data_IF_305307672920
#
_entry.id   IF_305307672920
#
_cell.length_a   1.000
_cell.length_b   1.000
_cell.length_c   1.000
_cell.angle_alpha   90.00
_cell.angle_beta   90.00
_cell.angle_gamma   90.00
#
_symmetry.space_group_name_H-M   'P 1'
#
loop_
_entity.id
_entity.type
_entity.pdbx_description
1 polymer ?
#
# COMPACT_ATOMS: atom_id res chain seq x y z
N UNK A 1 -30.53 -12.59 -21.89
CA UNK A 1 -29.83 -13.04 -20.67
C UNK A 1 -28.40 -14.38 -21.05
N UNK A 2 -26.90 -13.31 -20.74
CA UNK A 2 -26.02 -14.63 -21.42
C UNK A 2 -25.94 -15.48 -20.09
N UNK A 3 -25.97 -16.70 -20.62
CA UNK A 3 -26.01 -17.89 -19.87
C UNK A 3 -24.50 -18.49 -19.35
N UNK A 4 -23.70 -17.22 -19.35
CA UNK A 4 -22.02 -17.58 -19.01
C UNK A 4 -22.53 -17.27 -17.53
N UNK A 5 -21.33 -18.83 -16.56
CA UNK A 5 -21.30 -19.25 -15.45
C UNK A 5 -20.41 -17.51 -14.55
N UNK A 6 -20.14 -16.67 -15.27
CA UNK A 6 -19.43 -15.78 -14.44
C UNK A 6 -19.07 -14.62 -15.30
N UNK A 7 -19.55 -13.25 -14.49
CA UNK A 7 -19.57 -11.52 -15.53
C UNK A 7 -18.20 -11.24 -14.11
N UNK A 8 -17.58 -10.80 -15.71
CA UNK A 8 -16.36 -9.61 -14.77
C UNK A 8 -17.21 -8.41 -15.11
N UNK A 9 -16.95 -7.47 -13.87
CA UNK A 9 -18.11 -6.16 -13.98
C UNK A 9 -17.02 -5.33 -13.22
N UNK A 10 -16.69 -4.32 -14.06
CA UNK A 10 -16.14 -3.25 -13.40
C UNK A 10 -16.47 -2.07 -12.46
N UNK A 11 -16.05 -1.69 -10.85
CA UNK A 11 -16.61 -1.10 -10.26
C UNK A 11 -15.64 -0.39 -9.55
N UNK A 12 -15.89 0.99 -9.16
CA UNK A 12 -14.96 1.64 -8.79
C UNK A 12 -14.83 1.54 -6.67
N UNK A 13 -13.79 1.26 -6.12
CA UNK A 13 -13.58 0.97 -4.67
C UNK A 13 -13.16 2.32 -4.05
N UNK A 14 -13.43 2.59 -2.61
CA UNK A 14 -12.68 3.53 -2.02
C UNK A 14 -11.80 2.69 -0.71
N UNK A 15 -10.80 3.06 -1.39
CA UNK A 15 -9.29 1.92 -0.43
C UNK A 15 -8.30 2.82 -0.04
N UNK A 16 -8.55 2.29 1.27
CA UNK A 16 -7.22 2.78 1.87
C UNK A 16 -5.66 2.75 1.56
N UNK A 17 -5.24 3.87 1.40
CA UNK A 17 -3.77 3.65 1.03
C UNK A 17 -2.47 4.55 1.31
N UNK A 18 -1.78 3.43 1.56
CA UNK A 18 -0.67 3.45 2.81
C UNK A 18 0.38 4.14 1.70
N UNK A 19 1.01 5.57 1.94
CA UNK A 19 1.95 6.62 0.78
C UNK A 19 3.34 5.96 1.80
N UNK A 20 4.11 5.18 1.53
CA UNK A 20 5.23 4.76 1.63
C UNK A 20 6.57 5.84 1.16
N UNK A 21 7.09 6.50 2.15
CA UNK A 21 8.75 7.45 2.28
C UNK A 21 9.76 7.13 2.74
N UNK A 22 10.71 7.20 1.70
CA UNK A 22 12.10 6.40 2.16
C UNK A 22 12.46 6.38 3.83
N UNK A 23 12.50 5.64 4.39
CA UNK A 23 12.80 5.48 5.74
C UNK A 23 13.57 3.80 6.35
N UNK A 24 13.99 3.79 6.95
CA UNK A 24 14.25 2.35 7.71
C UNK A 24 12.99 1.68 8.11
N UNK A 25 13.02 0.52 7.45
CA UNK A 25 11.87 -0.66 7.65
C UNK A 25 11.46 -0.50 9.37
N UNK A 26 11.93 -0.55 10.62
CA UNK A 26 12.05 -0.08 11.47
C UNK A 26 10.56 1.00 12.14
N UNK A 27 11.20 2.34 11.24
CA UNK A 27 10.51 3.75 11.24
C UNK A 27 9.02 3.96 10.64
N UNK A 28 9.03 2.80 9.57
CA UNK A 28 8.01 2.14 8.81
C UNK A 28 6.84 2.00 9.66
N UNK A 29 7.18 0.41 10.43
CA UNK A 29 6.97 -0.36 11.21
C UNK A 29 6.29 0.67 12.58
N UNK A 30 7.10 1.40 12.94
CA UNK A 30 6.27 2.48 14.11
C UNK A 30 5.35 3.24 13.87
N UNK A 31 6.06 3.84 12.89
CA UNK A 31 4.66 4.96 12.54
C UNK A 31 3.20 4.13 11.52
N UNK A 32 3.21 3.04 11.60
CA UNK A 32 2.20 2.10 11.66
C UNK A 32 1.43 2.47 12.71
N UNK A 33 2.14 1.53 13.18
CA UNK A 33 1.72 1.17 15.10
C UNK A 33 1.12 2.61 15.49
N UNK A 34 1.64 3.47 15.43
CA UNK A 34 1.32 5.22 16.19
C UNK A 34 0.15 5.57 15.43
N UNK A 35 0.06 5.63 13.84
CA UNK A 35 -1.34 5.79 13.40
C UNK A 35 -2.66 4.75 13.48
N UNK A 36 -2.03 3.64 13.43
CA UNK A 36 -3.30 2.55 13.72
C UNK A 36 -3.71 3.03 15.62
N UNK A 37 -2.89 3.08 16.32
CA UNK A 37 -3.42 3.36 18.08
C UNK A 37 -4.40 5.18 17.80
N UNK A 38 -4.04 5.74 16.75
CA UNK A 38 -4.92 6.80 16.62
C UNK A 38 -5.95 6.64 15.78
N UNK A 39 -6.82 5.69 15.09
CA UNK A 39 -7.46 5.71 14.63
C UNK A 39 -7.81 4.63 14.74
N UNK A 40 -8.34 3.46 16.00
CA UNK A 40 -8.31 1.55 16.06
C UNK A 40 -9.51 1.14 14.90
N UNK A 41 -10.38 2.25 15.01
CA UNK A 41 -11.98 1.63 14.52
C UNK A 41 -11.91 1.88 12.56
N UNK A 42 -10.56 2.59 12.23
CA UNK A 42 -10.54 2.80 10.65
C UNK A 42 -9.28 2.04 9.98
N UNK A 43 -7.84 1.61 10.74
CA UNK A 43 -6.75 1.27 10.78
C UNK A 43 -6.63 -0.16 11.26
N UNK A 44 -7.36 -0.77 12.56
CA UNK A 44 -6.58 -2.13 12.99
C UNK A 44 -7.49 -3.09 11.76
N UNK A 45 -6.43 -3.72 11.52
CA UNK A 45 -6.71 -5.03 10.23
C UNK A 45 -7.23 -4.54 9.01
N UNK A 46 -7.69 -3.45 8.53
CA UNK A 46 -7.67 -2.32 7.42
C UNK A 46 -7.33 -2.78 6.04
N UNK A 47 -7.97 -3.46 5.32
CA UNK A 47 -7.12 -3.64 3.97
C UNK A 47 -6.33 -2.79 3.28
N UNK A 48 -5.15 -3.08 2.98
CA UNK A 48 -4.58 -1.21 2.57
C UNK A 48 -3.83 -1.67 0.97
N UNK A 49 -3.63 -0.67 -0.10
CA UNK A 49 -2.84 -0.60 -0.59
C UNK A 49 -1.55 0.24 -0.87
N UNK A 50 -0.43 -0.39 -0.43
CA UNK A 50 0.97 0.37 -0.48
C UNK A 50 1.09 1.19 -1.57
N UNK A 51 1.55 2.28 -1.44
CA UNK A 51 1.79 2.60 -2.82
C UNK A 51 3.51 3.41 -2.61
N UNK A 52 4.24 3.05 -3.57
CA UNK A 52 5.97 3.12 -3.23
C UNK A 52 6.20 3.75 -4.13
N UNK A 53 5.60 4.74 -4.72
CA UNK A 53 6.34 5.71 -5.82
C UNK A 53 7.15 6.59 -5.25
N UNK A 54 7.19 6.60 -4.07
CA UNK A 54 8.27 7.84 -3.30
C UNK A 54 9.25 7.10 -2.33
N UNK A 55 9.45 5.43 -2.80
CA UNK A 55 10.62 4.69 -2.16
C UNK A 55 11.94 5.00 -3.90
N UNK A 56 12.76 5.35 -3.09
CA UNK A 56 14.19 5.10 -3.69
C UNK A 56 14.53 4.00 -4.40
N UNK A 57 15.11 3.41 -5.33
CA UNK A 57 15.51 2.32 -5.81
C UNK A 57 16.94 2.08 -5.05
N UNK A 58 16.86 0.84 -4.17
CA UNK A 58 18.15 0.43 -3.87
C UNK A 58 19.47 0.05 -4.62
N UNK A 59 20.34 1.26 -4.88
CA UNK A 59 21.21 1.50 -5.93
C UNK A 59 21.20 1.33 -6.96
N UNK A 60 21.46 2.62 -8.15
CA UNK A 60 21.76 2.60 -8.96
C UNK A 60 22.98 1.43 -9.53
N UNK A 61 22.43 0.60 -10.13
CA UNK A 61 23.85 -0.24 -10.44
C UNK A 61 24.53 0.59 -11.62
N UNK A 62 26.31 0.81 -10.85
CA UNK A 62 26.79 1.67 -11.32
C UNK A 62 27.43 0.76 -12.75
N UNK A 63 26.64 1.17 -14.07
CA UNK A 63 27.11 0.76 -15.61
C UNK A 63 28.43 1.66 -15.44
N UNK A 64 29.90 1.82 -15.27
CA UNK A 64 30.88 2.20 -15.63
C UNK A 64 31.68 0.86 -16.08
N UNK A 65 31.72 0.62 -16.92
CA UNK A 65 32.97 -0.49 -18.19
C UNK A 65 32.31 -0.77 -19.16
#
# INVERSE_FOLDING_TARGET
MSNTPIELKGSSFTLSVVHLHEAEPKVIHQALEDKIAQAPAFLKHAPVVLNVSALEDPVKLVSDA
#
